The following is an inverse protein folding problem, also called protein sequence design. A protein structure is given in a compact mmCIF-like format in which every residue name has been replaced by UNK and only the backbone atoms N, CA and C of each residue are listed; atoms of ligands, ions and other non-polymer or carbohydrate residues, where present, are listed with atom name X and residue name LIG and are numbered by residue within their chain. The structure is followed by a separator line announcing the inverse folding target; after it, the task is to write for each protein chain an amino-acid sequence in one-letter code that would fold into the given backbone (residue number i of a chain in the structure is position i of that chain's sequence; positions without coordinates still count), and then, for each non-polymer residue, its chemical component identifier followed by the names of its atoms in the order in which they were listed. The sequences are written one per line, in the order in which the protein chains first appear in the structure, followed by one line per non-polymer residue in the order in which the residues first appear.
data_IF_676350067505
#
_entry.id   IF_676350067505
#
_cell.length_a   1.000
_cell.length_b   1.000
_cell.length_c   1.000
_cell.angle_alpha   90.00
_cell.angle_beta   90.00
_cell.angle_gamma   90.00
#
_symmetry.space_group_name_H-M   'P 1'
#
loop_
_entity.id
_entity.type
_entity.pdbx_description
1 polymer ?
#
# COMPACT_ATOMS: atom_id res chain seq x y z
N UNK A 1 9.44 -23.29 8.41
CA UNK A 1 9.94 -21.79 7.37
C UNK A 1 7.96 -20.85 8.31
N UNK A 2 6.92 -21.35 7.84
CA UNK A 2 5.91 -20.65 8.43
C UNK A 2 6.05 -20.68 10.01
N UNK A 3 6.87 -20.79 10.83
CA UNK A 3 7.08 -20.81 12.44
C UNK A 3 7.94 -19.17 13.12
N UNK A 4 8.56 -19.18 12.61
CA UNK A 4 9.44 -17.86 12.27
C UNK A 4 8.98 -16.84 11.63
N UNK A 5 8.41 -17.02 10.24
CA UNK A 5 7.69 -15.67 10.20
C UNK A 5 6.80 -15.59 11.13
N UNK A 6 5.72 -16.11 11.58
CA UNK A 6 4.44 -15.97 12.20
C UNK A 6 5.11 -15.87 13.95
N UNK A 7 5.96 -16.05 14.45
CA UNK A 7 6.96 -15.29 15.20
C UNK A 7 7.32 -14.00 15.39
N UNK A 8 7.93 -13.48 14.35
CA UNK A 8 8.27 -12.22 13.60
C UNK A 8 7.37 -11.29 14.03
N UNK A 9 6.01 -11.42 13.23
CA UNK A 9 4.92 -10.96 12.76
C UNK A 9 3.92 -10.33 14.07
N UNK A 10 3.79 -11.70 14.89
CA UNK A 10 3.17 -11.74 16.04
C UNK A 10 4.35 -10.44 17.15
N UNK A 11 4.96 -10.56 16.93
CA UNK A 11 6.77 -9.72 17.76
C UNK A 11 6.28 -8.23 17.22
N UNK A 12 5.97 -7.91 16.11
CA UNK A 12 6.21 -6.81 15.29
C UNK A 12 4.93 -6.10 15.53
N UNK A 13 3.72 -7.15 15.53
CA UNK A 13 1.95 -6.45 15.55
C UNK A 13 2.20 -5.89 17.51
N UNK A 14 2.65 -6.30 18.29
CA UNK A 14 2.76 -6.19 19.58
C UNK A 14 3.52 -5.17 19.81
N UNK A 15 4.78 -4.46 19.19
CA UNK A 15 5.68 -3.21 19.03
C UNK A 15 4.46 -2.01 18.14
N UNK A 16 3.82 -2.51 17.26
CA UNK A 16 3.34 -1.61 16.60
C UNK A 16 2.20 -0.88 17.61
N UNK A 17 1.91 -2.04 18.14
CA UNK A 17 0.35 -1.67 19.11
C UNK A 17 0.84 -0.96 20.69
N UNK A 18 2.20 -0.86 20.92
CA UNK A 18 2.74 -0.42 22.00
C UNK A 18 3.50 1.27 21.23
N UNK A 19 3.81 1.52 20.04
CA UNK A 19 4.06 2.28 19.45
C UNK A 19 2.94 3.21 19.41
N UNK A 20 1.41 2.19 19.05
CA UNK A 20 0.04 3.55 18.60
C UNK A 20 -0.02 3.88 20.53
N UNK A 21 -0.49 2.94 21.23
CA UNK A 21 -0.53 3.20 22.53
C UNK A 21 0.19 4.38 23.30
N UNK A 22 1.57 4.68 23.05
CA UNK A 22 2.50 5.96 23.33
C UNK A 22 2.23 7.28 22.35
N UNK A 23 1.52 7.41 21.01
CA UNK A 23 1.26 7.99 19.83
C UNK A 23 0.00 8.78 20.83
N UNK A 24 -1.14 7.89 20.96
CA UNK A 24 -2.84 8.36 21.63
C UNK A 24 -2.42 9.12 22.34
N UNK A 25 -1.45 8.88 23.62
CA UNK A 25 -1.17 9.23 24.70
C UNK A 25 -0.52 10.54 24.56
N UNK A 26 0.53 10.83 23.92
CA UNK A 26 1.35 11.98 23.50
C UNK A 26 0.15 12.67 22.69
N UNK A 27 -0.91 12.20 21.97
CA UNK A 27 -1.54 13.19 20.95
C UNK A 27 -2.39 13.57 21.72
N UNK A 28 -3.03 12.98 23.16
CA UNK A 28 -4.17 13.22 23.55
C UNK A 28 -3.80 14.66 24.64
N UNK A 29 -2.70 14.22 24.93
CA UNK A 29 -2.03 15.04 25.88
C UNK A 29 -2.16 16.60 25.34
N UNK A 30 -1.32 16.63 24.29
CA UNK A 30 -1.55 17.68 23.21
C UNK A 30 -2.56 18.36 22.99
N UNK A 31 -3.64 17.69 22.56
CA UNK A 31 -4.67 18.13 22.51
C UNK A 31 -5.85 18.77 23.42
N UNK A 32 -5.22 18.04 24.58
CA UNK A 32 -5.63 19.13 25.84
C UNK A 32 -5.09 20.13 26.10
N UNK A 33 -3.85 20.09 26.09
CA UNK A 33 -2.93 21.83 25.96
C UNK A 33 -3.46 22.41 25.12
N UNK A 34 -3.68 21.99 23.94
CA UNK A 34 -4.53 23.01 22.83
C UNK A 34 -5.58 23.61 23.07
N UNK A 35 -6.93 22.56 23.65
CA UNK A 35 -8.17 23.03 24.42
C UNK A 35 -7.61 23.88 24.97
N UNK A 36 -7.02 24.17 26.26
CA UNK A 36 -7.11 25.30 27.41
C UNK A 36 -6.57 26.37 26.87
N UNK A 37 -5.79 26.45 25.67
CA UNK A 37 -5.27 27.74 25.41
C UNK A 37 -6.75 28.24 24.54
N UNK A 38 -7.25 29.72 25.01
CA UNK A 38 -7.95 30.55 24.57
C UNK A 38 -7.26 31.27 22.84
N UNK A 39 -6.13 31.16 22.91
CA UNK A 39 -5.82 32.34 21.47
C UNK A 39 -4.93 31.43 20.54
N UNK A 40 -5.79 31.73 19.60
CA UNK A 40 -5.43 30.76 17.98
C UNK A 40 -4.02 30.49 18.00
N UNK A 41 -3.63 31.72 17.80
CA UNK A 41 -2.00 31.49 17.33
C UNK A 41 -1.32 30.70 18.70
N UNK A 42 -1.70 30.85 19.76
CA UNK A 42 -0.40 29.83 20.70
C UNK A 42 -1.08 28.36 20.25
N UNK A 43 -2.51 28.37 20.38
CA UNK A 43 -3.27 27.25 19.64
C UNK A 43 -2.44 26.77 18.54
N UNK A 44 -2.05 26.85 17.58
CA UNK A 44 -1.45 26.69 16.21
C UNK A 44 0.67 26.21 16.31
N UNK A 45 0.84 26.98 17.28
CA UNK A 45 2.55 27.14 18.12
C UNK A 45 2.86 25.96 18.57
N UNK A 46 1.94 25.76 19.68
CA UNK A 46 1.59 24.71 20.61
C UNK A 46 1.70 23.63 19.37
N UNK A 47 0.64 22.88 19.19
CA UNK A 47 0.60 21.82 17.99
C UNK A 47 2.15 21.65 17.15
N UNK A 48 2.01 22.94 16.55
CA UNK A 48 3.60 22.84 15.69
C UNK A 48 4.79 22.40 16.70
N UNK A 49 5.17 22.82 18.32
CA UNK A 49 6.40 22.07 18.67
C UNK A 49 5.92 20.79 19.05
N UNK A 50 4.41 20.75 19.00
CA UNK A 50 4.32 18.97 19.44
C UNK A 50 4.92 18.09 18.47
N UNK A 51 3.69 18.53 17.09
CA UNK A 51 4.62 17.39 15.73
C UNK A 51 5.82 17.65 15.51
N UNK A 52 6.69 18.72 15.72
CA UNK A 52 7.64 19.11 15.54
C UNK A 52 8.40 17.68 16.74
N UNK A 53 8.57 17.69 17.71
CA UNK A 53 8.84 16.95 18.73
C UNK A 53 8.38 15.52 18.14
N UNK A 54 7.14 14.56 17.87
CA UNK A 54 7.26 13.66 17.21
C UNK A 54 7.80 13.06 16.60
N UNK A 55 7.78 14.20 15.61
CA UNK A 55 8.69 13.85 13.80
C UNK A 55 10.23 13.50 14.54
N UNK A 56 10.64 14.29 15.87
CA UNK A 56 12.31 13.88 15.89
C UNK A 56 12.08 12.70 16.38
N UNK A 57 11.12 12.44 17.30
CA UNK A 57 10.71 10.81 18.00
C UNK A 57 11.13 9.74 16.87
N UNK A 58 10.53 10.20 15.73
CA UNK A 58 10.76 9.45 14.61
C UNK A 58 8.37 8.48 13.97
N UNK A 59 7.89 9.27 15.10
CA UNK A 59 6.67 8.89 15.76
C UNK A 59 5.48 9.67 13.79
N UNK A 60 6.18 10.48 13.67
CA UNK A 60 5.07 10.62 12.37
C UNK A 60 6.07 10.73 11.40
N UNK A 61 5.98 10.52 10.43
CA UNK A 61 6.85 10.82 9.24
C UNK A 61 6.81 12.15 8.56
N UNK A 62 7.87 13.74 8.40
CA UNK A 62 7.09 14.90 7.88
C UNK A 62 6.92 14.59 6.61
N UNK A 63 5.53 15.71 6.20
CA UNK A 63 4.54 16.08 5.22
C UNK A 63 5.57 16.19 4.31
N UNK A 64 5.41 15.97 3.08
CA UNK A 64 6.77 17.14 2.09
C UNK A 64 5.25 18.13 1.09
N UNK A 65 4.69 17.77 1.80
CA UNK A 65 3.45 19.00 1.27
C UNK A 65 3.38 20.03 2.51
N UNK A 66 3.76 20.04 3.52
CA UNK A 66 3.83 20.75 4.78
C UNK A 66 5.01 21.26 5.55
N UNK A 67 5.85 22.34 5.19
CA UNK A 67 6.94 23.23 5.49
C UNK A 67 6.86 23.50 6.86
N UNK A 68 6.95 22.91 7.67
CA UNK A 68 7.67 23.23 9.07
C UNK A 68 8.07 24.10 9.55
N UNK A 69 8.87 24.43 8.61
CA UNK A 69 9.54 26.23 8.84
C UNK A 69 9.30 27.18 8.32
N UNK A 70 8.05 26.98 7.38
CA UNK A 70 7.18 28.21 7.02
C UNK A 70 6.38 28.13 7.86
N UNK A 71 5.73 27.16 8.31
CA UNK A 71 4.61 27.38 9.30
C UNK A 71 4.74 28.37 10.99
N UNK A 72 6.29 27.60 11.19
CA UNK A 72 7.16 28.81 12.62
C UNK A 72 7.69 30.20 12.28
N UNK A 73 8.18 30.27 10.75
CA UNK A 73 8.01 31.18 10.34
C UNK A 73 6.85 32.07 10.68
N UNK A 74 5.65 31.89 9.96
CA UNK A 74 4.66 32.80 9.94
C UNK A 74 3.84 33.04 10.92
N UNK A 75 3.70 31.85 11.78
CA UNK A 75 3.38 32.54 13.71
C UNK A 75 4.04 33.19 14.19
N UNK A 76 5.90 33.39 13.97
CA UNK A 76 6.59 34.31 14.51
C UNK A 76 5.98 35.64 13.62
N UNK A 77 5.82 35.64 12.89
CA UNK A 77 5.53 37.33 12.16
C UNK A 77 4.67 37.77 12.77
N UNK A 78 2.84 36.50 13.01
CA UNK A 78 1.85 36.67 13.35
C UNK A 78 1.49 37.33 14.85
N UNK A 79 2.86 37.45 15.30
CA UNK A 79 2.75 37.86 16.77
C UNK A 79 3.17 39.79 16.37
N UNK A 80 3.44 40.04 15.38
CA UNK A 80 3.94 41.47 15.35
C UNK A 80 2.94 41.97 13.92
N UNK A 81 2.58 41.53 13.27
CA UNK A 81 1.40 41.71 12.31
C UNK A 81 0.09 41.23 12.30
N UNK A 82 -0.77 42.53 12.18
CA UNK A 82 -1.82 42.07 11.92
C UNK A 82 -3.24 41.99 11.26
N UNK A 83 -2.15 42.06 10.33
CA UNK A 83 -2.73 41.76 8.60
C UNK A 83 -3.07 39.91 8.88
N UNK A 84 -2.12 39.19 9.47
CA UNK A 84 -2.41 37.52 9.61
C UNK A 84 -4.04 37.59 10.14
N UNK A 85 -4.76 36.73 8.55
CA UNK A 85 -6.40 36.44 9.07
C UNK A 85 -6.47 36.00 10.01
N UNK A 86 -7.02 34.88 10.70
CA UNK A 86 -8.08 34.16 11.64
C UNK A 86 -7.78 33.23 10.90
N UNK A 87 -8.79 33.13 9.29
CA UNK A 87 -8.83 32.12 8.52
C UNK A 87 -7.63 31.08 8.80
N UNK A 88 -6.26 31.95 8.13
CA UNK A 88 -5.14 31.31 8.03
C UNK A 88 -4.81 30.62 9.03
N UNK A 89 -4.73 31.29 10.45
CA UNK A 89 -4.55 30.71 11.63
C UNK A 89 -4.94 29.04 11.62
N UNK A 90 -6.58 29.27 11.92
CA UNK A 90 -7.27 28.01 11.93
C UNK A 90 -6.85 26.60 10.73
N UNK A 91 -6.54 27.73 9.71
CA UNK A 91 -6.21 26.41 8.18
C UNK A 91 -4.66 25.64 8.79
N UNK A 92 -3.60 26.53 9.00
CA UNK A 92 -2.64 25.60 10.10
C UNK A 92 -2.86 25.10 11.17
N UNK A 93 -3.65 25.49 12.08
CA UNK A 93 -4.12 24.71 13.12
C UNK A 93 -4.79 23.38 12.74
N UNK A 94 -6.04 23.08 11.54
CA UNK A 94 -5.92 22.04 11.10
C UNK A 94 -4.88 21.54 10.02
N UNK A 95 -4.24 21.76 9.68
CA UNK A 95 -3.40 21.00 9.06
C UNK A 95 -2.36 20.63 10.09
N UNK A 96 -2.15 21.07 11.24
CA UNK A 96 -1.17 20.13 11.51
C UNK A 96 -2.07 18.96 12.29
N UNK A 97 -3.22 19.44 13.07
CA UNK A 97 -4.10 18.30 13.38
C UNK A 97 -4.37 16.70 12.81
N UNK A 98 -4.22 17.56 11.13
CA UNK A 98 -4.32 16.20 10.21
C UNK A 98 -3.19 15.77 10.44
N UNK A 99 -2.04 15.75 10.73
CA UNK A 99 -0.59 14.94 11.25
C UNK A 99 -0.59 14.17 12.06
N UNK A 100 -1.40 14.71 12.85
CA UNK A 100 -1.65 14.08 14.33
C UNK A 100 -3.03 12.48 13.84
N UNK A 101 -2.56 12.31 12.68
CA UNK A 101 -3.77 10.96 12.64
C UNK A 101 -2.98 9.76 13.10
N UNK A 102 -4.01 8.46 13.51
CA UNK A 102 -3.15 7.42 13.93
C UNK A 102 -3.24 6.61 12.85
N UNK A 103 -4.07 6.70 11.73
CA UNK A 103 -4.43 5.89 10.91
C UNK A 103 -3.30 4.72 10.08
N UNK A 104 -1.50 5.26 10.00
CA UNK A 104 -0.65 4.38 9.86
C UNK A 104 -0.17 3.24 11.01
N UNK A 105 -0.72 3.21 11.93
CA UNK A 105 -1.02 2.28 12.89
C UNK A 105 -2.11 1.35 12.87
N UNK A 106 -3.10 1.87 12.29
CA UNK A 106 -4.13 0.86 11.86
C UNK A 106 -3.85 0.28 10.86
N UNK A 107 -3.41 0.80 9.83
CA UNK A 107 -2.82 -0.14 8.42
C UNK A 107 -1.75 -0.98 8.56
N UNK A 108 -0.83 -0.86 9.73
CA UNK A 108 -0.04 -1.26 9.71
C UNK A 108 -0.27 -2.77 10.92
N UNK A 109 -1.10 -2.53 11.49
CA UNK A 109 -2.00 -3.87 12.20
C UNK A 109 -2.49 -4.73 11.16
N UNK A 110 -3.56 -3.61 10.16
CA UNK A 110 -4.26 -4.76 9.40
C UNK A 110 -3.00 -5.75 8.19
N UNK A 111 -2.20 -5.35 7.98
CA UNK A 111 -1.46 -5.57 7.02
C UNK A 111 -0.95 -6.94 7.93
N UNK A 112 0.00 -6.91 9.01
CA UNK A 112 0.35 -7.78 10.12
C UNK A 112 -0.87 -8.98 10.25
N UNK A 113 -1.86 -8.39 10.11
CA UNK A 113 -3.05 -9.56 10.61
C UNK A 113 -2.99 -10.38 8.89
N UNK A 114 -2.50 -9.27 7.96
CA UNK A 114 -3.30 -10.26 6.58
C UNK A 114 -1.90 -11.31 6.52
N UNK A 115 -0.99 -10.78 7.05
CA UNK A 115 0.42 -11.82 6.74
C UNK A 115 -0.18 -13.16 7.90
N UNK A 116 -0.42 -12.78 8.79
CA UNK A 116 -0.94 -13.83 9.86
C UNK A 116 -2.18 -14.77 8.93
N UNK A 117 -3.07 -14.51 8.50
CA UNK A 117 -4.28 -15.09 7.79
C UNK A 117 -3.44 -15.72 6.65
N UNK A 118 -2.65 -14.89 5.71
CA UNK A 118 -1.58 -15.99 4.78
C UNK A 118 -0.95 -17.31 5.77
N UNK A 119 -0.64 -16.86 6.43
CA UNK A 119 0.68 -17.76 6.86
C UNK A 119 -0.42 -19.07 7.32
N UNK A 120 -1.92 -19.13 7.99
CA UNK A 120 -2.57 -19.96 8.60
C UNK A 120 -3.27 -20.78 7.48
N UNK A 121 -3.82 -20.32 6.31
CA UNK A 121 -4.39 -20.84 5.18
C UNK A 121 -3.19 -21.91 4.62
N UNK A 122 -2.59 -22.28 5.67
CA UNK A 122 -1.48 -23.31 4.85
C UNK A 122 -1.86 -24.89 4.56
N UNK A 123 -2.42 -25.43 3.54
CA UNK A 123 -3.04 -27.11 3.37
C UNK A 123 -2.78 -28.14 4.58
N UNK A 124 -3.35 -28.74 5.27
CA UNK A 124 -3.44 -29.62 6.36
C UNK A 124 -2.34 -30.80 5.79
N UNK A 125 -1.97 -30.82 4.91
CA UNK A 125 -1.37 -32.59 4.21
C UNK A 125 0.20 -32.14 5.01
N UNK A 126 0.72 -31.03 5.59
CA UNK A 126 2.32 -31.57 5.90
C UNK A 126 1.84 -31.93 7.84
N UNK A 127 0.77 -32.74 8.17
CA UNK A 127 0.74 -33.10 9.49
C UNK A 127 1.36 -34.68 9.29
N UNK A 128 2.07 -34.89 8.82
CA UNK A 128 2.63 -36.68 8.62
C UNK A 128 3.94 -36.55 9.58
N UNK A 129 4.21 -36.88 10.97
CA UNK A 129 5.25 -37.12 11.80
C UNK A 129 6.36 -37.51 11.07
N UNK A 130 7.79 -36.29 10.74
CA UNK A 130 8.94 -35.99 9.98
C UNK A 130 9.81 -37.57 11.29
N UNK A 131 9.78 -38.40 9.68
CA UNK A 131 10.71 -38.76 9.92
C UNK A 131 11.76 -38.44 8.48
N UNK A 132 12.43 -38.23 8.96
CA UNK A 132 13.75 -37.71 8.60
C UNK A 132 13.85 -38.21 7.39
N UNK A 133 14.10 -38.03 5.90
CA UNK A 133 14.28 -38.63 4.88
C UNK A 133 14.67 -37.17 3.51
N UNK A 134 15.69 -37.40 3.26
CA UNK A 134 15.73 -36.29 2.22
C UNK A 134 14.96 -36.33 0.77
N UNK A 135 13.52 -36.43 0.75
CA UNK A 135 12.92 -36.74 -0.46
C UNK A 135 11.74 -35.60 -0.49
N UNK A 136 11.27 -34.72 0.53
CA UNK A 136 10.65 -33.68 0.27
C UNK A 136 10.71 -32.94 -0.72
N UNK A 137 11.72 -32.49 -1.04
CA UNK A 137 12.11 -31.21 -1.53
C UNK A 137 11.55 -31.88 -3.10
N UNK A 138 12.03 -33.00 -3.79
CA UNK A 138 12.33 -33.42 -4.94
C UNK A 138 10.57 -33.66 -5.30
N UNK A 139 9.53 -34.35 -4.69
CA UNK A 139 8.25 -34.54 -4.85
C UNK A 139 7.52 -33.09 -5.22
N UNK A 140 7.37 -31.54 -4.34
CA UNK A 140 7.26 -30.69 -4.54
C UNK A 140 7.90 -30.19 -6.00
N UNK A 141 8.90 -29.95 -6.13
CA UNK A 141 9.85 -29.49 -7.28
C UNK A 141 8.99 -30.13 -8.50
N UNK A 142 8.53 -31.67 -8.42
CA UNK A 142 7.85 -32.34 -10.02
C UNK A 142 6.94 -31.83 -9.93
N UNK A 143 5.98 -32.21 -8.82
CA UNK A 143 4.87 -31.54 -8.94
C UNK A 143 4.56 -30.14 -9.38
N UNK A 144 4.99 -29.35 -8.88
CA UNK A 144 5.49 -27.83 -9.33
C UNK A 144 5.55 -28.00 -10.81
N UNK A 145 6.25 -28.51 -11.06
CA UNK A 145 6.94 -28.63 -12.69
C UNK A 145 6.25 -29.01 -13.86
N UNK A 146 5.21 -30.40 -13.07
CA UNK A 146 4.37 -30.83 -14.03
C UNK A 146 3.38 -30.23 -14.01
N UNK A 147 2.85 -29.68 -12.89
CA UNK A 147 1.63 -28.35 -13.02
C UNK A 147 1.71 -27.25 -13.93
N UNK A 148 3.20 -26.89 -14.19
CA UNK A 148 3.86 -25.97 -15.39
C UNK A 148 3.58 -26.87 -16.20
N UNK A 149 4.27 -27.45 -16.48
CA UNK A 149 4.02 -28.35 -17.91
C UNK A 149 2.76 -28.31 -18.53
N UNK A 150 1.70 -28.88 -17.66
CA UNK A 150 0.46 -29.18 -18.14
C UNK A 150 -0.14 -27.39 -18.42
N UNK A 151 0.41 -26.72 -17.43
CA UNK A 151 -0.26 -25.11 -17.81
C UNK A 151 0.28 -24.50 -18.76
N UNK A 152 1.57 -24.28 -19.13
CA UNK A 152 2.46 -24.40 -20.51
C UNK A 152 1.85 -24.81 -21.67
N UNK A 153 1.09 -26.12 -21.93
CA UNK A 153 1.34 -26.98 -22.74
C UNK A 153 -0.43 -26.41 -22.88
N UNK A 154 -1.80 -26.28 -22.05
CA UNK A 154 -2.67 -25.52 -22.65
C UNK A 154 -2.56 -24.12 -22.79
N UNK A 155 -1.72 -23.16 -22.29
CA UNK A 155 -1.64 -21.79 -22.89
C UNK A 155 -0.65 -21.38 -24.01
N UNK A 156 0.07 -22.47 -24.45
CA UNK A 156 1.11 -22.23 -25.65
C UNK A 156 0.40 -23.55 -26.37
N UNK A 157 -0.34 -24.02 -26.66
CA UNK A 157 -1.01 -24.72 -27.29
C UNK A 157 -1.28 -23.80 -28.63
N UNK A 158 -1.32 -24.14 -30.22
CA UNK A 158 -1.50 -23.71 -30.95
C UNK A 158 -3.42 -24.19 -31.06
N UNK A 159 -3.74 -22.67 -31.22
CA UNK A 159 -5.49 -23.10 -31.53
C UNK A 159 -5.37 -23.60 -32.95
N UNK A 160 -6.09 -24.52 -33.07
CA UNK A 160 -6.67 -25.30 -34.31
C UNK A 160 -7.02 -24.06 -35.08
N UNK A 161 -6.72 -23.15 -35.68
CA UNK A 161 -7.53 -22.23 -36.73
C UNK A 161 -7.49 -23.05 -38.30
N UNK A 162 -8.66 -22.98 -38.48
CA UNK A 162 -9.02 -23.76 -39.79
C UNK A 162 -8.58 -22.67 -40.54
N UNK A 163 -7.32 -22.12 -41.42
CA UNK A 163 -6.71 -21.59 -42.63
C UNK A 163 -7.84 -21.75 -43.75
N UNK A 164 -8.02 -22.69 -44.15
CA UNK A 164 -9.31 -22.88 -45.34
C UNK A 164 -10.18 -22.06 -45.00
N UNK A 165 -11.13 -22.25 -43.75
CA UNK A 165 -12.27 -21.26 -43.63
C UNK A 165 -12.34 -20.19 -43.34
N UNK A 166 -11.19 -19.41 -42.70
CA UNK A 166 -10.28 -18.17 -43.03
C UNK A 166 -10.15 -17.53 -44.27
N UNK A 167 -9.08 -18.78 -45.12
CA UNK A 167 -9.29 -18.00 -46.41
C UNK A 167 -10.44 -17.67 -47.08
N UNK A 168 -10.88 -18.94 -47.02
CA UNK A 168 -12.41 -18.67 -48.22
C UNK A 168 -13.10 -17.47 -47.86
N UNK A 169 -13.33 -17.21 -46.38
CA UNK A 169 -13.83 -16.23 -45.79
C UNK A 169 -13.80 -14.83 -46.50
N UNK A 170 -12.25 -14.63 -46.26
CA UNK A 170 -11.21 -13.45 -46.79
C UNK A 170 -11.89 -13.27 -48.20
N UNK A 171 -11.73 -14.42 -49.02
CA UNK A 171 -11.82 -14.00 -50.25
C UNK A 171 -12.94 -13.92 -50.92
N UNK A 172 -14.35 -14.06 -50.00
CA UNK A 172 -15.14 -14.37 -50.12
C UNK A 172 -15.77 -12.46 -49.75
N UNK A 173 -15.06 -12.29 -48.87
CA UNK A 173 -15.45 -10.65 -48.31
C UNK A 173 -14.48 -9.52 -49.40
N UNK A 174 -13.40 -10.30 -49.79
CA UNK A 174 -12.76 -9.45 -50.55
C UNK A 174 -12.93 -9.10 -52.17
N UNK A 175 -13.56 -10.57 -52.36
CA UNK A 175 -14.18 -10.09 -54.13
C UNK A 175 -15.15 -10.02 -53.73
N UNK A 176 -15.74 -9.51 -53.18
CA UNK A 176 -17.41 -8.69 -53.32
C UNK A 176 -17.09 -7.30 -53.62
N UNK A 177 -15.84 -6.94 -53.58
CA UNK A 177 -15.50 -5.26 -54.02
C UNK A 177 -14.59 -5.10 -54.99
N UNK A 178 -14.70 -4.88 -56.55
CA UNK A 178 -14.05 -4.91 -57.52
C UNK A 178 -12.73 -3.98 -57.49
N UNK A 179 -12.65 -3.12 -56.74
CA UNK A 179 -11.32 -2.03 -56.20
C UNK A 179 -10.42 -2.95 -55.52
N UNK A 180 -11.19 -3.74 -54.22
CA UNK A 180 -10.30 -4.58 -53.49
C UNK A 180 -10.04 -6.07 -53.78
N UNK A 181 -10.44 -6.87 -54.97
CA UNK A 181 -10.07 -8.00 -55.83
C UNK A 181 -9.01 -7.54 -56.90
N UNK A 182 -8.94 -6.42 -57.17
CA UNK A 182 -7.90 -5.89 -57.80
C UNK A 182 -6.60 -6.09 -57.17
N UNK A 183 -6.62 -5.10 -56.32
CA UNK A 183 -5.70 -5.23 -54.99
C UNK A 183 -5.24 -6.50 -54.37
N UNK A 184 -5.83 -6.49 -53.92
CA UNK A 184 -5.43 -8.49 -53.56
C UNK A 184 -5.08 -9.70 -54.42
N UNK A 185 -4.99 -9.42 -55.85
CA UNK A 185 -4.24 -10.17 -56.97
C UNK A 185 -3.25 -10.00 -57.14
N UNK A 186 -2.59 -8.96 -56.99
CA UNK A 186 -1.31 -7.75 -56.84
C UNK A 186 -0.68 -8.39 -55.49
N UNK A 187 -1.27 -8.91 -54.43
CA UNK A 187 -0.34 -8.87 -53.07
C UNK A 187 -0.21 -10.17 -53.01
N UNK A 188 -0.05 -11.45 -53.85
CA UNK A 188 -0.39 -12.72 -53.65
C UNK A 188 1.00 -13.13 -54.74
#
# INVERSE_FOLDING_TARGET
MSETLSSVTNIKLAEISKQRAMFENTKADLLKKVAAEPKLREKAAILLEGVKKLIAAGEIKANPSMSIANIEKYLSQARYDLSVSRKLLQHWQAKLENELTSLKFEYACLCGHLVEECLSVSPPSLKAPFKSDFGFETLAETDMLDQRMKWEALAFASFPTDTAALQAYLTRLFMLSPVIAKAHLTLR
#
